data_IF_861625847789
#
_entry.id   IF_861625847789
#
_cell.length_a   1.000
_cell.length_b   1.000
_cell.length_c   1.000
_cell.angle_alpha   90.00
_cell.angle_beta   90.00
_cell.angle_gamma   90.00
#
_symmetry.space_group_name_H-M   'P 1'
#
loop_
_entity.id
_entity.type
_entity.pdbx_description
1 polymer ?
#
# COMPACT_ATOMS: atom_id res chain seq x y z
N UNK A 1 20.69 16.98 11.40
CA UNK A 1 19.76 17.71 11.51
C UNK A 1 19.18 18.16 12.78
N UNK A 2 18.47 18.69 12.74
CA UNK A 2 17.34 19.51 14.11
C UNK A 2 16.99 18.38 14.01
N UNK A 3 16.03 18.39 15.59
CA UNK A 3 15.14 17.63 16.12
C UNK A 3 13.71 17.81 15.28
N UNK A 4 13.38 18.62 15.68
CA UNK A 4 12.23 19.52 14.66
C UNK A 4 12.66 19.06 13.38
N UNK A 5 13.27 18.96 12.19
CA UNK A 5 13.35 18.67 11.41
C UNK A 5 12.88 17.43 11.29
N UNK A 6 13.58 16.11 11.94
CA UNK A 6 13.03 15.21 11.62
C UNK A 6 11.32 14.99 11.71
N UNK A 7 11.48 15.49 12.93
CA UNK A 7 9.88 15.20 13.28
C UNK A 7 8.74 15.51 11.89
N UNK A 8 9.07 17.09 11.37
CA UNK A 8 8.29 17.37 10.22
C UNK A 8 8.78 16.33 8.92
N UNK A 9 10.13 15.44 8.89
CA UNK A 9 9.80 14.94 7.99
C UNK A 9 9.27 13.38 8.19
N UNK A 10 9.17 12.53 9.18
CA UNK A 10 8.26 11.57 9.37
C UNK A 10 6.68 12.03 9.30
N UNK A 11 6.24 13.29 9.58
CA UNK A 11 4.86 13.96 9.91
C UNK A 11 4.88 13.89 8.25
N UNK A 12 5.26 14.42 7.29
CA UNK A 12 5.02 14.22 6.07
C UNK A 12 5.23 13.10 5.34
N UNK A 13 6.04 12.05 5.59
CA UNK A 13 5.90 10.84 4.86
C UNK A 13 4.93 10.37 5.11
N UNK A 14 4.05 10.08 6.28
CA UNK A 14 3.08 9.45 7.60
C UNK A 14 2.05 10.30 6.10
N UNK A 15 1.82 11.25 5.86
CA UNK A 15 0.62 12.12 4.87
C UNK A 15 0.99 11.04 3.45
N UNK A 16 2.42 11.00 3.04
CA UNK A 16 2.29 10.38 2.01
C UNK A 16 2.53 9.41 2.15
N UNK A 17 2.72 8.27 2.47
CA UNK A 17 2.18 6.99 3.00
C UNK A 17 1.02 6.87 2.47
N UNK A 18 -0.44 7.75 3.60
CA UNK A 18 -1.61 7.14 3.06
C UNK A 18 -2.00 7.39 1.30
N UNK A 19 -1.46 8.64 0.99
CA UNK A 19 -2.21 9.22 -0.27
C UNK A 19 -1.46 8.23 -1.14
N UNK A 20 -0.30 7.47 -1.44
CA UNK A 20 0.24 7.22 -1.87
C UNK A 20 -0.55 5.52 -2.23
N UNK A 21 -0.88 4.85 -0.81
CA UNK A 21 -1.81 3.68 -0.50
C UNK A 21 -2.84 3.68 -1.05
N UNK A 22 -4.09 5.05 -0.64
CA UNK A 22 -5.16 5.22 -1.46
C UNK A 22 -5.11 5.62 -2.84
N UNK A 23 -4.20 5.75 -3.81
CA UNK A 23 -4.39 6.17 -5.00
C UNK A 23 -3.70 4.25 -5.56
N UNK A 24 -2.69 3.20 -4.57
CA UNK A 24 -2.48 2.05 -4.85
C UNK A 24 -4.17 1.37 -4.82
N UNK A 25 -4.55 1.49 -3.70
CA UNK A 25 -5.80 1.15 -3.88
C UNK A 25 -6.95 1.22 -4.80
N UNK A 26 -7.02 2.89 -5.22
CA UNK A 26 -8.16 2.91 -6.38
C UNK A 26 -7.51 2.43 -7.58
N UNK A 27 -6.19 2.42 -7.85
CA UNK A 27 -5.56 1.39 -9.09
C UNK A 27 -5.87 0.24 -8.89
N UNK A 28 -5.90 -0.18 -7.54
CA UNK A 28 -6.66 -1.78 -7.87
C UNK A 28 -7.63 -2.19 -8.48
N UNK A 29 -8.93 -1.63 -8.21
CA UNK A 29 -10.02 -1.32 -7.97
C UNK A 29 -10.31 -1.46 -9.51
N UNK A 30 -9.59 -0.33 -10.12
CA UNK A 30 -9.82 0.44 -11.68
C UNK A 30 -9.18 -0.91 -12.50
N UNK A 31 -8.07 -1.65 -11.82
CA UNK A 31 -7.83 -2.53 -12.75
C UNK A 31 -8.30 -3.97 -12.45
N UNK A 32 -8.95 -3.91 -11.16
CA UNK A 32 -9.59 -5.49 -11.13
C UNK A 32 -10.71 -5.21 -12.07
N UNK A 33 -11.45 -4.07 -12.29
CA UNK A 33 -12.88 -4.09 -12.73
C UNK A 33 -12.45 -4.02 -14.32
N UNK A 34 -11.75 -3.67 -14.89
CA UNK A 34 -10.82 -3.86 -16.28
C UNK A 34 -10.60 -4.76 -16.58
N UNK A 35 -9.83 -5.77 -15.63
CA UNK A 35 -9.88 -7.57 -15.93
C UNK A 35 -11.01 -8.20 -15.51
N UNK A 36 -11.82 -7.88 -15.01
CA UNK A 36 -13.16 -8.84 -14.76
C UNK A 36 -14.11 -8.69 -15.91
N UNK A 37 -14.82 -7.33 -16.27
CA UNK A 37 -15.18 -7.37 -17.37
C UNK A 37 -13.91 -8.21 -19.02
N UNK A 38 -13.55 -7.73 -18.87
CA UNK A 38 -12.40 -8.61 -19.90
C UNK A 38 -12.47 -9.85 -20.29
N UNK A 39 -12.67 -10.94 -18.68
CA UNK A 39 -12.24 -11.72 -18.63
C UNK A 39 -13.58 -12.26 -19.19
N UNK A 40 -14.76 -11.64 -18.70
CA UNK A 40 -16.03 -12.30 -18.97
C UNK A 40 -16.48 -12.46 -20.26
N UNK A 41 -15.71 -11.81 -20.75
CA UNK A 41 -16.34 -11.48 -22.69
C UNK A 41 -15.26 -12.45 -23.08
N UNK A 42 -14.18 -12.62 -23.00
CA UNK A 42 -13.08 -13.73 -23.74
C UNK A 42 -13.20 -14.99 -23.12
N UNK A 43 -13.58 -15.09 -21.66
CA UNK A 43 -13.23 -16.24 -21.49
C UNK A 43 -13.93 -17.05 -20.79
N UNK A 44 -15.28 -15.85 -20.42
CA UNK A 44 -16.34 -16.51 -19.39
C UNK A 44 -15.98 -16.25 -17.80
N UNK A 45 -17.02 -16.18 -16.80
CA UNK A 45 -17.05 -15.69 -15.57
C UNK A 45 -16.89 -16.55 -14.65
N UNK A 46 -16.12 -17.28 -15.06
CA UNK A 46 -15.38 -18.82 -13.91
C UNK A 46 -13.99 -18.87 -14.62
N UNK A 47 -13.07 -18.32 -15.67
CA UNK A 47 -12.08 -17.56 -16.03
C UNK A 47 -11.31 -16.87 -14.24
N UNK A 48 -9.57 -17.82 -14.72
CA UNK A 48 -8.86 -17.22 -13.87
C UNK A 48 -8.56 -15.91 -13.71
N UNK A 49 -8.87 -15.14 -14.97
CA UNK A 49 -9.04 -13.56 -15.21
C UNK A 49 -9.70 -12.84 -14.67
N UNK A 50 -11.18 -13.78 -14.52
CA UNK A 50 -12.40 -12.65 -13.19
C UNK A 50 -11.86 -13.41 -12.59
N UNK A 51 -11.41 -14.32 -11.51
CA UNK A 51 -11.09 -14.24 -10.12
C UNK A 51 -9.67 -13.29 -9.65
N UNK A 52 -9.03 -13.07 -10.85
CA UNK A 52 -7.89 -12.12 -10.22
C UNK A 52 -7.85 -10.69 -10.51
N UNK A 53 -9.78 -10.62 -11.81
CA UNK A 53 -10.16 -9.11 -11.12
C UNK A 53 -10.55 -8.86 -10.38
N UNK A 54 -11.41 -10.06 -9.28
CA UNK A 54 -12.33 -9.90 -8.42
C UNK A 54 -11.58 -9.76 -7.32
N UNK A 55 -9.97 -10.29 -6.99
CA UNK A 55 -9.21 -10.34 -5.90
C UNK A 55 -8.54 -9.02 -5.90
N UNK A 56 -8.56 -8.51 -7.34
CA UNK A 56 -7.65 -6.91 -7.49
C UNK A 56 -8.99 -6.11 -6.50
N UNK A 57 -10.01 -5.88 -7.01
CA UNK A 57 -11.30 -5.22 -6.57
C UNK A 57 -11.16 -5.37 -4.92
N UNK A 58 -11.55 -6.25 -4.17
CA UNK A 58 -11.39 -6.95 -2.94
C UNK A 58 -10.23 -6.16 -2.45
N UNK A 59 -8.97 -6.69 -3.02
CA UNK A 59 -7.72 -5.84 -2.18
C UNK A 59 -8.12 -4.11 -1.76
N UNK A 60 -8.09 -3.46 -3.62
CA UNK A 60 -8.24 -2.13 -3.20
C UNK A 60 -8.88 -1.80 -2.10
N UNK A 61 -10.14 -2.56 -2.37
CA UNK A 61 -11.88 -1.80 -0.94
C UNK A 61 -10.74 -1.87 0.33
N UNK A 62 -10.07 -3.04 0.64
CA UNK A 62 -9.61 -3.73 1.67
C UNK A 62 -8.64 -2.64 2.13
N UNK A 63 -7.80 -2.25 0.79
CA UNK A 63 -6.88 -0.88 1.13
C UNK A 63 -7.57 0.85 1.46
N UNK A 64 -8.23 0.91 0.33
CA UNK A 64 -8.97 2.12 0.70
C UNK A 64 -9.63 2.18 2.49
N UNK A 65 -10.47 1.38 2.68
CA UNK A 65 -11.50 0.69 3.86
C UNK A 65 -9.77 0.94 4.95
N UNK A 66 -8.64 0.39 5.13
CA UNK A 66 -7.94 0.63 6.02
C UNK A 66 -8.10 2.14 6.30
N UNK A 67 -7.20 2.56 5.29
CA UNK A 67 -6.63 4.00 5.03
C UNK A 67 -7.42 4.85 5.71
N UNK A 68 -8.85 4.47 5.83
CA UNK A 68 -9.85 5.79 6.15
C UNK A 68 -10.25 5.49 7.30
N UNK A 69 -9.61 4.51 7.69
CA UNK A 69 -10.10 4.09 9.38
C UNK A 69 -9.28 4.04 10.32
N UNK A 70 -8.01 3.84 10.02
CA UNK A 70 -6.70 4.20 10.57
C UNK A 70 -5.75 4.85 10.41
N UNK A 71 -6.11 6.14 9.25
CA UNK A 71 -5.52 6.92 8.77
C UNK A 71 -3.80 6.73 9.02
N UNK A 72 -2.96 7.95 9.71
CA UNK A 72 -1.84 7.39 10.09
C UNK A 72 -1.19 6.27 10.94
N UNK A 73 -2.12 5.27 11.52
CA UNK A 73 -1.97 4.19 11.97
C UNK A 73 -2.32 3.24 11.03
N UNK A 74 -2.72 3.17 9.94
CA UNK A 74 -2.83 2.49 8.71
C UNK A 74 -1.76 1.29 8.14
N UNK A 75 -0.73 1.73 8.14
CA UNK A 75 0.42 1.48 7.53
C UNK A 75 1.64 0.98 8.57
N UNK A 76 1.64 1.54 9.86
CA UNK A 76 2.18 0.87 10.44
C UNK A 76 3.74 -0.68 10.76
N UNK A 77 3.11 -1.54 10.62
CA UNK A 77 3.56 -3.12 10.18
C UNK A 77 4.09 -3.26 8.73
N UNK A 78 5.87 -3.35 8.57
CA UNK A 78 6.19 -3.77 7.39
C UNK A 78 5.74 -4.83 7.04
N UNK A 79 5.50 -5.65 7.76
CA UNK A 79 4.79 -7.42 7.17
C UNK A 79 3.57 -6.91 6.63
N UNK A 80 2.80 -6.27 6.97
CA UNK A 80 1.47 -6.28 6.02
C UNK A 80 1.71 -5.85 4.89
N UNK A 81 2.83 -4.63 4.36
CA UNK A 81 3.21 -4.03 2.93
C UNK A 81 3.74 -5.13 2.54
N UNK A 82 4.65 -5.89 2.81
CA UNK A 82 5.65 -7.02 1.79
C UNK A 82 4.03 -8.30 1.50
N UNK A 83 3.26 -8.23 2.49
CA UNK A 83 2.22 -9.76 2.11
C UNK A 83 1.69 -8.30 1.13
N UNK A 84 0.74 -7.81 1.30
CA UNK A 84 0.00 -6.97 -0.25
C UNK A 84 0.69 -6.72 -1.43
N UNK A 85 2.14 -6.46 -0.99
CA UNK A 85 3.19 -6.76 -2.24
C UNK A 85 3.40 -8.06 -3.07
N UNK A 86 3.50 -8.88 -2.33
CA UNK A 86 3.28 -10.49 -3.10
C UNK A 86 2.37 -10.79 -3.62
N UNK A 87 1.39 -10.54 -2.30
CA UNK A 87 -0.34 -10.41 -3.23
C UNK A 87 -0.51 -9.85 -4.67
N UNK A 88 -0.51 -8.74 -4.67
CA UNK A 88 -0.44 -8.01 -5.67
C UNK A 88 0.08 -8.53 -7.32
N UNK A 89 1.38 -8.61 -6.96
CA UNK A 89 2.58 -9.92 -7.95
C UNK A 89 1.54 -10.89 -8.24
N UNK A 90 1.61 -11.40 -6.89
CA UNK A 90 0.13 -12.72 -7.78
C UNK A 90 -0.43 -12.77 -8.48
N UNK A 91 -1.86 -11.57 -8.25
CA UNK A 91 -2.92 -11.30 -8.79
C UNK A 91 -2.44 -10.41 -10.33
N UNK A 92 -1.36 -10.68 -10.61
CA UNK A 92 -0.81 -9.68 -11.70
C UNK A 92 -0.35 -8.44 -12.11
N UNK A 93 -0.67 -7.37 -10.66
CA UNK A 93 -0.85 -6.12 -11.37
C UNK A 93 0.39 -5.02 -10.44
N UNK A 94 1.25 -5.46 -11.23
CA UNK A 94 2.37 -4.71 -10.77
C UNK A 94 2.38 -3.42 -10.36
N UNK A 95 1.85 -2.47 -10.87
CA UNK A 95 1.42 -1.33 -10.58
C UNK A 95 1.39 -0.57 -9.14
N UNK A 96 0.14 -1.74 -8.25
CA UNK A 96 0.21 -1.09 -7.39
C UNK A 96 1.30 -1.43 -5.99
N UNK A 97 1.61 -2.55 -6.93
CA UNK A 97 2.80 -3.30 -6.12
C UNK A 97 4.02 -2.55 -6.13
N UNK A 98 4.60 -1.74 -7.34
CA UNK A 98 5.85 -0.63 -7.02
C UNK A 98 5.05 0.35 -5.88
N UNK A 99 4.11 0.51 -6.08
CA UNK A 99 3.43 2.04 -4.98
C UNK A 99 3.95 1.46 -3.60
N UNK A 100 2.54 0.14 -3.32
CA UNK A 100 3.18 -0.20 -2.33
C UNK A 100 4.51 -0.86 -1.20
N UNK A 101 5.16 -1.15 -2.42
CA UNK A 101 6.51 -1.40 -2.22
C UNK A 101 7.84 0.17 -1.74
N UNK A 102 6.94 0.94 -2.66
CA UNK A 102 7.88 2.44 -2.36
C UNK A 102 7.38 2.70 -0.60
N UNK A 103 6.08 2.31 -0.09
CA UNK A 103 5.19 2.56 1.11
C UNK A 103 6.33 1.62 2.00
N UNK A 104 6.55 0.61 1.86
CA UNK A 104 7.52 -0.09 2.39
C UNK A 104 8.49 0.07 2.86
N UNK A 105 9.53 1.05 1.79
CA UNK A 105 10.94 1.68 1.70
C UNK A 105 10.60 2.86 2.82
N UNK A 106 9.67 3.54 2.52
CA UNK A 106 9.51 4.86 2.93
C UNK A 106 8.85 4.68 4.82
N UNK A 107 8.42 3.31 4.99
CA UNK A 107 8.08 2.57 6.75
C UNK A 107 9.71 2.80 7.16
N UNK A 108 10.16 2.18 6.62
CA UNK A 108 11.55 1.26 6.97
C UNK A 108 12.67 2.96 7.08
N UNK A 109 12.33 4.47 6.50
CA UNK A 109 13.07 5.15 6.50
C UNK A 109 12.66 5.48 7.91
N UNK A 110 11.59 6.03 8.48
CA UNK A 110 10.61 6.33 9.46
C UNK A 110 11.18 5.58 10.63
N UNK A 111 10.91 4.14 10.44
CA UNK A 111 11.68 3.82 12.08
C UNK A 111 12.70 3.64 12.26
N UNK A 112 13.94 3.74 11.25
CA UNK A 112 15.93 4.45 11.32
C UNK A 112 15.14 5.91 12.26
N UNK A 113 15.11 6.40 11.68
CA UNK A 113 14.74 7.60 11.91
C UNK A 113 14.20 7.93 13.53
N UNK A 114 12.80 7.31 13.98
CA UNK A 114 12.32 7.22 15.39
C UNK A 114 13.60 6.92 16.30
N UNK A 115 14.46 5.35 15.88
CA UNK A 115 15.67 4.53 16.26
C UNK A 115 16.46 5.85 17.05
N UNK A 116 17.31 6.39 15.84
CA UNK A 116 17.81 7.76 15.99
C UNK A 116 17.83 8.73 17.23
N UNK A 117 16.58 9.49 17.17
CA UNK A 117 15.88 10.42 17.62
C UNK A 117 15.64 9.31 19.32
N UNK A 118 15.58 8.34 20.02
CA UNK A 118 15.49 7.88 20.78
C UNK A 118 16.62 7.28 21.31
N UNK A 119 17.56 7.29 20.57
CA UNK A 119 19.22 6.98 20.73
C UNK A 119 19.61 8.36 21.64
N UNK A 120 19.30 9.69 21.02
CA UNK A 120 19.58 11.17 21.10
C UNK A 120 19.42 11.31 22.55
N UNK A 121 17.90 10.70 22.66
CA UNK A 121 17.22 11.31 24.05
C UNK A 121 17.94 10.82 25.17
N UNK A 122 18.52 9.21 24.95
CA UNK A 122 18.58 8.76 26.25
C UNK A 122 20.42 8.94 26.48
N UNK A 123 21.51 9.50 25.71
CA UNK A 123 22.35 10.19 25.81
C UNK A 123 22.19 11.61 26.19
#
# INVERSE_FOLDING_TARGET
>A
MDRNEIYEEIDLSEDRINSVMKAAGYLNIVYGIAIALISIVVWGAMSLGFLQGISSIISGILIIYRNSRLEEDAWNHQDTLLFLVILNLLTGFAISSLLILYVYFTRRKIEKMTLELKQEVLE
#
